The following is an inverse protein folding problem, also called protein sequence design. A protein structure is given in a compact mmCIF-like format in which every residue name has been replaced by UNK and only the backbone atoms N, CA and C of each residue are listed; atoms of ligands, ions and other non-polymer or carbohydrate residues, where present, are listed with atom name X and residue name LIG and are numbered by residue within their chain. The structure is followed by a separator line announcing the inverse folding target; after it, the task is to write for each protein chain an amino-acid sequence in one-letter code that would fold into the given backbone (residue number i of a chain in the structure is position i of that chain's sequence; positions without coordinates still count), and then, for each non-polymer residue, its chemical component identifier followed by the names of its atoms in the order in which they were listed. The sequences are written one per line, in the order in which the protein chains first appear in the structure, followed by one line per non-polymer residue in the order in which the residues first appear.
data_IF_010845510943
#
_entry.id   IF_010845510943
#
_cell.length_a   1.000
_cell.length_b   1.000
_cell.length_c   1.000
_cell.angle_alpha   90.00
_cell.angle_beta   90.00
_cell.angle_gamma   90.00
#
_symmetry.space_group_name_H-M   'P 1'
#
loop_
_entity.id
_entity.type
_entity.pdbx_description
1 polymer ?
#
# COMPACT_ATOMS: atom_id res chain seq x y z
N UNK A 1 34.17 -17.32 20.06
CA UNK A 1 33.73 -17.55 19.07
C UNK A 1 32.29 -17.18 18.53
N UNK A 2 31.29 -17.76 19.86
CA UNK A 2 29.94 -17.85 19.89
C UNK A 2 29.30 -16.57 19.93
N UNK A 3 29.82 -15.98 20.65
CA UNK A 3 29.33 -14.60 20.83
C UNK A 3 29.13 -13.30 19.36
N UNK A 4 29.81 -13.58 18.61
CA UNK A 4 29.69 -13.08 17.28
C UNK A 4 28.79 -13.50 16.74
N UNK A 5 28.82 -15.04 16.28
CA UNK A 5 27.47 -15.60 15.43
C UNK A 5 25.79 -15.15 15.76
N UNK A 6 26.54 -15.33 17.18
CA UNK A 6 24.63 -14.62 17.70
C UNK A 6 23.89 -13.20 18.05
N UNK A 7 25.62 -12.45 17.69
CA UNK A 7 24.99 -10.61 17.08
C UNK A 7 24.33 -10.81 15.86
N UNK A 8 25.11 -11.14 15.02
CA UNK A 8 25.09 -11.40 13.55
C UNK A 8 23.44 -12.27 13.25
N UNK A 9 23.45 -13.12 13.75
CA UNK A 9 21.94 -13.87 13.86
C UNK A 9 20.92 -12.83 14.79
N UNK A 10 21.16 -12.13 15.07
CA UNK A 10 19.98 -11.23 15.88
C UNK A 10 19.91 -9.90 14.87
N UNK A 11 20.85 -9.73 14.06
CA UNK A 11 21.00 -8.41 13.20
C UNK A 11 20.31 -8.81 11.96
N UNK A 12 20.05 -10.12 11.08
CA UNK A 12 19.81 -10.61 10.17
C UNK A 12 18.52 -10.79 10.71
N UNK A 13 18.40 -11.21 11.87
CA UNK A 13 16.69 -11.53 11.64
C UNK A 13 15.94 -9.71 12.05
N UNK A 14 16.69 -8.90 12.68
CA UNK A 14 15.90 -7.56 12.87
C UNK A 14 15.77 -6.91 11.64
N UNK A 15 16.50 -7.27 10.55
CA UNK A 15 16.64 -6.81 9.39
C UNK A 15 15.45 -7.34 8.52
N UNK A 16 15.01 -8.69 8.78
CA UNK A 16 14.00 -9.37 7.76
C UNK A 16 12.60 -8.99 8.12
N UNK A 17 12.58 -8.59 9.66
CA UNK A 17 10.80 -8.20 10.46
C UNK A 17 10.59 -6.81 9.94
N UNK A 18 11.39 -5.97 9.28
CA UNK A 18 11.13 -4.73 9.23
C UNK A 18 9.94 -4.49 8.12
N UNK A 19 9.14 -4.17 8.82
CA UNK A 19 7.55 -3.89 7.46
C UNK A 19 7.22 -2.58 7.33
N UNK A 20 6.94 -2.29 6.14
CA UNK A 20 6.68 -0.37 5.89
C UNK A 20 5.10 -0.25 5.96
N UNK A 21 5.13 0.84 5.71
CA UNK A 21 3.03 1.68 5.43
C UNK A 21 3.08 2.01 4.20
N UNK A 22 4.70 1.93 3.34
CA UNK A 22 3.97 1.74 1.95
C UNK A 22 4.94 1.32 1.10
N UNK A 23 4.55 0.75 0.09
CA UNK A 23 5.35 -0.34 -0.91
C UNK A 23 6.50 -0.21 -0.87
N UNK A 24 7.34 -0.91 -0.33
CA UNK A 24 8.59 -0.92 -0.96
C UNK A 24 9.27 -0.50 -2.20
N UNK A 25 8.72 -0.86 -3.44
CA UNK A 25 8.50 -0.33 -4.67
C UNK A 25 8.82 0.92 -5.17
N UNK A 26 8.04 1.52 -3.94
CA UNK A 26 7.56 3.26 -4.12
C UNK A 26 8.59 4.20 -3.06
N UNK A 27 9.58 3.29 -2.02
CA UNK A 27 10.16 4.05 -1.46
C UNK A 27 11.64 3.92 -1.73
N UNK A 28 11.90 4.59 -2.78
CA UNK A 28 13.06 4.64 -3.53
C UNK A 28 13.32 6.49 -3.40
N UNK A 29 14.20 6.71 -3.25
CA UNK A 29 14.95 8.37 -4.08
C UNK A 29 14.38 8.75 -5.05
N UNK A 30 14.31 7.78 -6.20
CA UNK A 30 13.53 8.03 -6.92
C UNK A 30 11.76 8.26 -6.80
N UNK A 31 11.10 7.40 -6.31
CA UNK A 31 9.70 7.60 -5.85
C UNK A 31 8.91 8.76 -5.14
N UNK A 32 9.77 8.67 -4.07
CA UNK A 32 9.63 9.77 -3.36
C UNK A 32 10.43 11.37 -3.68
N UNK A 33 11.37 11.41 -4.77
CA UNK A 33 11.38 12.70 -5.62
C UNK A 33 9.97 12.83 -6.58
N UNK A 34 9.82 11.97 -7.26
CA UNK A 34 8.83 11.63 -8.15
C UNK A 34 7.20 11.96 -7.70
N UNK A 35 7.31 12.04 -6.14
CA UNK A 35 5.78 12.30 -5.35
C UNK A 35 4.86 10.95 -6.16
N UNK A 36 5.26 9.77 -6.96
CA UNK A 36 4.41 8.83 -7.35
C UNK A 36 4.75 7.70 -6.91
N UNK A 37 3.45 6.58 -6.49
CA UNK A 37 3.65 5.54 -6.21
C UNK A 37 2.33 4.68 -7.13
N UNK A 38 3.14 4.56 -8.30
CA UNK A 38 2.13 3.50 -9.45
C UNK A 38 3.02 2.39 -9.88
N UNK A 39 3.80 1.32 -9.65
CA UNK A 39 3.84 0.22 -9.85
C UNK A 39 3.43 -0.62 -11.10
N UNK A 40 3.89 -1.38 -11.29
CA UNK A 40 3.24 -2.17 -12.68
C UNK A 40 2.61 -3.55 -11.87
N UNK A 41 1.53 -4.15 -11.79
CA UNK A 41 1.54 -5.39 -11.05
C UNK A 41 1.95 -6.74 -11.51
N UNK A 42 2.47 -6.54 -12.76
CA UNK A 42 3.42 -8.28 -13.08
C UNK A 42 4.41 -7.90 -13.92
N UNK A 43 5.39 -6.56 -13.40
CA UNK A 43 6.73 -6.22 -13.73
C UNK A 43 6.44 -5.95 -15.14
N UNK A 44 5.32 -5.50 -16.15
CA UNK A 44 5.66 -5.04 -17.17
C UNK A 44 5.74 -4.03 -17.62
N UNK A 45 7.40 -3.58 -18.01
CA UNK A 45 7.54 -2.25 -18.62
C UNK A 45 6.51 -1.35 -19.17
N UNK A 46 6.26 0.00 -18.39
CA UNK A 46 5.36 1.21 -18.92
C UNK A 46 4.08 0.60 -18.70
N UNK A 47 3.96 -0.31 -17.28
CA UNK A 47 2.41 -0.51 -17.49
C UNK A 47 1.59 -0.20 -15.92
N UNK A 48 1.76 1.30 -15.63
CA UNK A 48 1.86 1.51 -14.23
C UNK A 48 -0.09 1.47 -13.68
N UNK A 49 -0.39 1.08 -12.60
CA UNK A 49 -1.43 0.15 -11.71
C UNK A 49 -2.37 -0.69 -13.19
N UNK A 50 -1.39 -1.58 -13.93
CA UNK A 50 -2.06 -2.25 -14.72
C UNK A 50 -3.26 -1.40 -15.81
N UNK A 51 -2.66 -0.50 -16.29
CA UNK A 51 -3.56 0.29 -17.20
C UNK A 51 -3.49 -0.42 -18.75
N UNK A 52 -2.63 -1.16 -19.06
CA UNK A 52 -2.62 -1.79 -20.59
C UNK A 52 -3.84 -2.47 -20.23
N UNK A 53 -4.18 -3.47 -19.11
CA UNK A 53 -5.20 -4.58 -19.30
C UNK A 53 -6.65 -4.14 -18.12
N UNK A 54 -6.52 -2.60 -18.30
CA UNK A 54 -7.60 -1.95 -17.78
C UNK A 54 -7.88 -2.18 -16.18
N UNK A 55 -6.60 -2.91 -15.38
CA UNK A 55 -7.08 -2.95 -14.26
C UNK A 55 -7.13 -1.53 -13.31
N UNK A 56 -6.54 -0.83 -13.88
CA UNK A 56 -6.59 0.70 -12.66
C UNK A 56 -5.59 1.52 -13.56
N UNK A 57 -5.74 3.05 -13.02
CA UNK A 57 -4.99 4.07 -13.68
C UNK A 57 -4.03 5.17 -12.47
N UNK A 58 -2.80 5.32 -12.97
CA UNK A 58 -2.21 6.46 -11.75
C UNK A 58 -2.66 7.48 -11.68
N UNK A 59 -3.27 7.90 -10.60
CA UNK A 59 -4.16 9.15 -10.94
C UNK A 59 -3.84 10.30 -9.34
N UNK A 60 -4.12 11.73 -9.69
CA UNK A 60 -4.12 12.19 -8.44
C UNK A 60 -4.72 11.64 -7.49
N UNK A 61 -4.22 11.76 -5.96
CA UNK A 61 -4.55 11.47 -4.51
C UNK A 61 -5.30 12.61 -4.26
N UNK A 62 -6.65 12.23 -3.94
CA UNK A 62 -7.62 13.14 -3.42
C UNK A 62 -7.45 13.13 -1.92
N UNK A 63 -7.03 14.26 -1.21
CA UNK A 63 -6.92 13.96 0.50
C UNK A 63 -8.30 14.87 0.88
N UNK A 64 -9.04 14.60 2.13
CA UNK A 64 -9.91 15.67 2.40
C UNK A 64 -9.27 17.06 3.03
N UNK A 65 -9.70 17.82 2.46
CA UNK A 65 -9.23 19.24 2.56
C UNK A 65 -10.15 20.31 3.42
N UNK A 66 -11.24 19.05 4.18
CA UNK A 66 -12.10 20.54 5.27
C UNK A 66 -11.10 20.53 6.32
N UNK A 67 -11.38 21.76 7.37
CA UNK A 67 -11.18 21.89 8.22
C UNK A 67 -11.09 21.20 9.45
N UNK A 68 -10.46 20.81 10.16
CA UNK A 68 -10.49 19.90 11.48
C UNK A 68 -10.63 20.38 12.50
N UNK A 69 -11.20 20.23 13.52
CA UNK A 69 -11.35 20.50 14.85
C UNK A 69 -10.03 21.48 15.38
N UNK A 70 -10.35 22.58 16.16
CA UNK A 70 -9.26 23.33 17.39
C UNK A 70 -8.65 22.65 18.03
N UNK A 71 -8.42 21.72 18.33
CA UNK A 71 -8.01 20.65 19.28
C UNK A 71 -6.25 20.06 18.25
N UNK A 72 -6.56 20.37 17.54
CA UNK A 72 -4.94 20.57 16.37
C UNK A 72 -4.24 21.78 16.30
N UNK A 73 -3.33 22.25 17.01
CA UNK A 73 -2.88 23.94 16.36
C UNK A 73 -1.46 23.88 15.37
N UNK A 74 -1.42 22.76 15.14
CA UNK A 74 -0.02 22.60 14.53
C UNK A 74 0.11 22.11 12.84
N UNK A 75 -0.62 22.92 12.36
CA UNK A 75 -1.09 22.39 10.34
C UNK A 75 0.24 22.66 9.84
N UNK A 76 0.62 22.44 9.05
CA UNK A 76 1.97 22.04 8.69
C UNK A 76 3.47 21.26 9.37
N UNK A 77 3.12 21.01 9.92
CA UNK A 77 4.12 20.36 11.22
C UNK A 77 4.11 18.65 11.08
N UNK A 78 3.46 18.03 10.59
CA UNK A 78 2.76 16.53 10.84
C UNK A 78 2.37 15.58 9.41
N UNK A 79 3.48 14.93 8.94
CA UNK A 79 3.41 14.21 7.61
C UNK A 79 2.14 13.34 7.85
N UNK A 80 1.02 13.21 8.32
CA UNK A 80 -0.23 12.84 8.26
C UNK A 80 -1.46 13.62 8.14
N UNK A 81 -0.93 14.76 8.21
CA UNK A 81 -1.97 16.04 7.54
C UNK A 81 -2.14 15.55 6.19
N UNK A 82 -3.78 15.34 5.77
CA UNK A 82 -3.86 15.44 4.54
C UNK A 82 -3.20 14.11 3.44
N UNK A 83 -2.96 13.32 4.54
CA UNK A 83 -2.81 11.72 4.18
C UNK A 83 -2.79 11.36 2.74
N UNK A 84 -2.21 10.91 2.35
CA UNK A 84 -0.92 10.54 2.49
C UNK A 84 0.39 11.84 1.17
N UNK A 85 -0.79 12.40 0.81
CA UNK A 85 0.29 13.60 0.03
C UNK A 85 1.36 14.79 0.36
N UNK A 86 1.99 14.52 1.63
CA UNK A 86 3.16 14.70 2.08
C UNK A 86 4.60 13.48 1.55
N UNK A 87 3.67 12.51 1.11
CA UNK A 87 4.96 11.92 0.75
C UNK A 87 4.53 11.39 -0.78
N UNK A 88 3.58 11.09 -1.48
CA UNK A 88 2.71 10.63 -2.39
C UNK A 88 1.18 11.49 -3.00
N UNK A 89 1.79 12.46 -4.19
CA UNK A 89 0.41 13.07 -4.92
C UNK A 89 0.26 12.18 -5.90
N UNK A 90 0.50 11.28 -6.05
CA UNK A 90 -0.19 10.39 -7.73
C UNK A 90 -0.12 8.67 -6.92
N UNK A 91 -1.43 8.04 -7.13
CA UNK A 91 -1.21 6.87 -6.65
C UNK A 91 -2.17 5.88 -7.49
N UNK A 92 -1.65 4.66 -7.15
CA UNK A 92 -3.11 3.28 -7.99
C UNK A 92 -4.80 3.87 -8.12
N UNK A 93 -5.09 4.24 -8.84
CA UNK A 93 -6.78 4.16 -8.53
C UNK A 93 -7.19 2.52 -9.80
N UNK A 94 -7.66 1.44 -8.71
CA UNK A 94 -7.83 0.72 -9.61
C UNK A 94 -9.37 0.46 -9.96
N UNK A 95 -9.53 -0.05 -11.11
CA UNK A 95 -10.97 -0.13 -11.63
C UNK A 95 -11.89 -1.47 -11.27
N UNK A 96 -13.75 -0.83 -11.16
CA UNK A 96 -14.15 -2.46 -10.94
C UNK A 96 -13.67 -2.85 -9.20
N UNK A 97 -13.30 -4.32 -9.53
CA UNK A 97 -13.09 -4.90 -8.40
C UNK A 97 -11.59 -5.62 -8.39
N UNK A 98 -10.83 -5.02 -9.44
CA UNK A 98 -9.60 -4.63 -9.23
C UNK A 98 -9.20 -3.94 -7.70
N UNK A 99 -7.87 -4.13 -6.59
CA UNK A 99 -7.36 -3.57 -5.75
C UNK A 99 -5.85 -3.81 -5.48
N UNK A 100 -5.06 -3.61 -4.51
CA UNK A 100 -4.12 -3.27 -4.02
C UNK A 100 -3.41 -1.72 -4.62
N UNK A 101 -2.26 -1.58 -4.35
CA UNK A 101 -1.16 -0.36 -4.42
C UNK A 101 -0.54 -0.98 -5.77
N UNK A 102 -0.92 -1.45 -6.71
CA UNK A 102 -0.66 -1.98 -8.16
C UNK A 102 -1.96 -2.51 -8.97
N UNK A 103 -3.13 -2.16 -8.42
CA UNK A 103 -4.12 -2.99 -9.10
C UNK A 103 -3.89 -4.47 -9.28
N UNK A 104 -2.85 -5.32 -8.38
CA UNK A 104 -2.47 -6.35 -8.90
C UNK A 104 -3.57 -7.50 -8.29
N UNK A 105 -4.42 -7.09 -7.48
CA UNK A 105 -5.18 -8.12 -6.71
C UNK A 105 -6.81 -8.16 -6.48
N UNK A 106 -7.61 -8.70 -6.21
CA UNK A 106 -8.59 -8.01 -6.03
C UNK A 106 -9.09 -7.49 -4.94
N UNK A 107 -10.43 -6.59 -4.99
CA UNK A 107 -11.17 -6.48 -3.52
C UNK A 107 -11.47 -7.62 -2.43
N UNK A 108 -11.86 -6.86 -1.37
CA UNK A 108 -12.01 -8.23 -0.59
C UNK A 108 -13.44 -8.35 -0.76
N UNK A 109 -13.55 -9.72 -0.52
CA UNK A 109 -15.07 -10.74 -1.31
C UNK A 109 -14.65 -11.18 -2.80
N UNK A 110 -13.58 -10.69 -3.43
CA UNK A 110 -13.18 -11.81 -4.91
C UNK A 110 -12.59 -11.68 -5.01
N UNK A 111 -12.38 -13.00 -6.12
CA UNK A 111 -11.08 -13.84 -6.57
C UNK A 111 -10.71 -13.87 -7.90
N UNK A 112 -9.94 -14.26 -8.23
CA UNK A 112 -9.59 -15.30 -9.79
C UNK A 112 -9.23 -13.86 -10.40
N UNK A 113 -8.76 -14.34 -11.54
CA UNK A 113 -7.53 -13.48 -12.43
C UNK A 113 -7.96 -11.73 -13.02
N UNK A 114 -9.45 -12.58 -13.04
CA UNK A 114 -10.53 -10.89 -13.73
C UNK A 114 -11.74 -10.25 -12.17
N UNK A 115 -11.08 -11.10 -11.47
CA UNK A 115 -11.76 -10.78 -9.86
C UNK A 115 -13.74 -10.33 -10.27
N UNK A 116 -13.87 -11.04 -10.63
CA UNK A 116 -15.64 -11.76 -11.08
C UNK A 116 -15.92 -12.50 -10.15
N UNK A 117 -14.68 -13.53 -9.53
CA UNK A 117 -15.79 -14.94 -8.53
C UNK A 117 -16.22 -13.75 -7.31
N UNK A 118 -17.18 -13.88 -6.31
CA UNK A 118 -17.09 -13.95 -5.41
C UNK A 118 -16.94 -15.07 -4.11
N UNK A 119 -16.62 -14.86 -3.21
CA UNK A 119 -15.77 -15.25 -2.31
C UNK A 119 -16.76 -15.33 -0.56
N UNK A 120 -17.19 -16.14 -0.10
CA UNK A 120 -18.07 -16.04 1.26
C UNK A 120 -17.17 -15.33 2.07
N UNK A 121 -17.36 -14.26 2.64
CA UNK A 121 -16.43 -13.91 3.91
C UNK A 121 -17.10 -13.98 5.06
N UNK A 122 -16.83 -14.68 6.13
CA UNK A 122 -17.63 -15.04 7.31
C UNK A 122 -16.33 -14.87 8.26
N UNK A 123 -17.00 -13.79 9.56
CA UNK A 123 -16.24 -13.86 10.54
C UNK A 123 -16.50 -14.50 11.78
N UNK A 124 -16.17 -15.69 11.90
CA UNK A 124 -16.48 -16.94 13.06
C UNK A 124 -15.99 -16.25 14.35
N UNK A 125 -16.98 -16.87 15.27
CA UNK A 125 -16.68 -16.65 16.92
C UNK A 125 -15.81 -17.53 17.39
N UNK A 126 -14.69 -17.49 18.22
CA UNK A 126 -14.05 -18.24 18.41
C UNK A 126 -14.74 -18.78 19.55
N UNK A 127 -15.22 -18.53 20.07
CA UNK A 127 -15.82 -19.02 21.45
C UNK A 127 -16.93 -20.17 20.89
N UNK A 128 -17.11 -20.53 19.78
CA UNK A 128 -18.54 -20.99 18.94
C UNK A 128 -17.63 -22.71 18.67
N UNK A 129 -16.53 -22.76 19.04
CA UNK A 129 -15.90 -23.69 18.38
C UNK A 129 -14.75 -24.27 19.39
N UNK A 130 -14.98 -24.08 21.05
CA UNK A 130 -14.80 -25.09 21.88
C UNK A 130 -16.01 -26.09 22.47
#
# INVERSE_FOLDING_TARGET
MWRSCGGVLLLVHALVLVGAQFPRVCVTPEGLVSAQCCPSPFAVDSDPCGASSGRGQCVDVRADARAHGPQYPYDGRDDRERWPLRFFTRACRCNGNFSGFDCGRCRHGFTGDACERRVPVGQKNKLLFL
#
